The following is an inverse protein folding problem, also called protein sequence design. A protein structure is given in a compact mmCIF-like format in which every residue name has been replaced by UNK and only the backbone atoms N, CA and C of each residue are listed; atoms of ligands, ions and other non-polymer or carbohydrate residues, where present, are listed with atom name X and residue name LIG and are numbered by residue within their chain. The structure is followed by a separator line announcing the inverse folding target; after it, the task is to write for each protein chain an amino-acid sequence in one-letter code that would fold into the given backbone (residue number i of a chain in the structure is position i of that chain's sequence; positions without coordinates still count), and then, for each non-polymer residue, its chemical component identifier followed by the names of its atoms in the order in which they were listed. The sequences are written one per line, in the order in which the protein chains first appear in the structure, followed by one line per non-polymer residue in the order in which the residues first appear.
data_IF_215146090350
#
_entry.id   IF_215146090350
#
_cell.length_a   1.000
_cell.length_b   1.000
_cell.length_c   1.000
_cell.angle_alpha   90.00
_cell.angle_beta   90.00
_cell.angle_gamma   90.00
#
_symmetry.space_group_name_H-M   'P 1'
#
loop_
_entity.id
_entity.type
_entity.pdbx_description
1 polymer ?
#
# COMPACT_ATOMS: atom_id res chain seq x y z
N UNK A 1 1.29 -8.05 -32.53
CA UNK A 1 0.31 -7.19 -31.51
C UNK A 1 0.80 -5.34 -31.56
N UNK A 2 0.17 -5.02 -31.89
CA UNK A 2 0.54 -3.15 -31.85
C UNK A 2 0.74 -2.23 -30.68
N UNK A 3 1.98 -2.39 -30.28
CA UNK A 3 2.26 -1.53 -29.24
C UNK A 3 1.01 -0.32 -29.69
N UNK A 4 0.03 -0.02 -28.30
CA UNK A 4 -0.69 1.12 -28.13
C UNK A 4 0.34 2.57 -27.70
N UNK A 5 0.53 3.23 -28.86
CA UNK A 5 1.20 4.08 -28.36
C UNK A 5 0.62 5.65 -27.97
N UNK A 6 -0.13 5.04 -26.75
CA UNK A 6 -1.00 6.21 -25.91
C UNK A 6 0.47 7.48 -25.45
N UNK A 7 0.09 8.42 -26.32
CA UNK A 7 1.15 10.18 -25.95
C UNK A 7 1.42 9.77 -24.27
N UNK A 8 2.23 9.93 -24.08
CA UNK A 8 2.65 10.00 -22.35
C UNK A 8 2.27 11.32 -22.10
N UNK A 9 1.62 12.59 -22.84
CA UNK A 9 1.49 13.40 -22.07
C UNK A 9 -0.19 13.58 -22.13
N UNK A 10 -0.79 12.89 -22.32
CA UNK A 10 -2.42 12.22 -22.18
C UNK A 10 -2.54 11.40 -20.78
N UNK A 11 -1.43 10.34 -20.29
CA UNK A 11 -1.59 10.16 -19.31
C UNK A 11 -0.69 11.01 -18.05
N UNK A 12 -0.11 12.29 -18.36
CA UNK A 12 0.64 12.64 -17.15
C UNK A 12 -0.34 13.61 -17.35
N UNK A 13 -1.34 14.39 -18.41
CA UNK A 13 -2.66 15.07 -17.32
C UNK A 13 -3.76 14.30 -16.75
N UNK A 14 -3.45 13.42 -16.91
CA UNK A 14 -4.88 12.54 -16.13
C UNK A 14 -4.24 12.20 -15.08
N UNK A 15 -3.06 12.03 -14.45
CA UNK A 15 -2.24 11.78 -13.30
C UNK A 15 -2.09 13.05 -12.69
N UNK A 16 -1.88 14.16 -13.23
CA UNK A 16 -1.70 15.34 -12.54
C UNK A 16 -3.53 16.22 -12.24
N UNK A 17 -4.52 15.75 -13.11
CA UNK A 17 -5.77 15.83 -12.37
C UNK A 17 -6.24 14.86 -11.51
N UNK A 18 -5.91 13.72 -11.49
CA UNK A 18 -5.80 12.60 -9.66
C UNK A 18 -5.33 13.25 -8.70
N UNK A 19 -4.62 13.65 -8.68
CA UNK A 19 -3.49 13.70 -7.55
C UNK A 19 -4.52 15.50 -7.52
N UNK A 20 -4.62 16.00 -8.45
CA UNK A 20 -4.99 17.39 -7.72
C UNK A 20 -6.19 17.01 -7.08
N UNK A 21 -7.33 16.38 -8.10
CA UNK A 21 -8.57 16.04 -7.27
C UNK A 21 -8.41 14.98 -5.97
N UNK A 22 -7.40 14.69 -5.53
CA UNK A 22 -7.10 13.53 -4.32
C UNK A 22 -7.00 14.44 -3.53
N UNK A 23 -5.96 15.86 -3.84
CA UNK A 23 -5.25 16.81 -2.55
C UNK A 23 -6.56 17.97 -2.33
N UNK A 24 -7.64 17.98 -3.26
CA UNK A 24 -8.45 19.11 -3.07
C UNK A 24 -9.86 19.04 -3.23
N UNK A 25 -10.37 17.75 -3.51
CA UNK A 25 -11.47 17.18 -3.02
C UNK A 25 -12.16 16.03 -2.53
N UNK A 26 -12.96 16.51 -1.86
CA UNK A 26 -12.76 15.16 -0.32
C UNK A 26 -13.77 14.07 -1.17
N UNK A 27 -14.60 13.93 -1.86
CA UNK A 27 -15.68 12.90 -2.44
C UNK A 27 -14.26 12.54 -3.28
N UNK A 28 -12.97 12.78 -4.10
CA UNK A 28 -11.80 11.80 -4.41
C UNK A 28 -11.36 11.24 -3.57
N UNK A 29 -10.89 11.69 -2.58
CA UNK A 29 -10.27 11.36 -1.42
C UNK A 29 -10.93 10.33 -1.17
N UNK A 30 -12.08 10.30 -0.69
CA UNK A 30 -12.67 9.41 -0.01
C UNK A 30 -13.20 7.98 -1.07
N UNK A 31 -13.62 8.37 -2.22
CA UNK A 31 -13.30 7.04 -3.07
C UNK A 31 -12.27 6.71 -3.23
N UNK A 32 -11.04 7.42 -3.31
CA UNK A 32 -9.44 6.06 -3.68
C UNK A 32 -9.33 5.61 -2.57
N UNK A 33 -9.61 6.16 -1.26
CA UNK A 33 -9.28 5.62 -0.30
C UNK A 33 -10.23 4.42 -0.03
N UNK A 34 -11.55 4.29 -0.05
CA UNK A 34 -12.30 3.54 0.18
C UNK A 34 -11.73 2.11 -0.80
N UNK A 35 -12.01 2.30 -2.29
CA UNK A 35 -11.49 1.48 -2.88
C UNK A 35 -10.32 1.00 -3.19
N UNK A 36 -8.92 1.64 -2.66
CA UNK A 36 -8.24 0.92 -2.14
C UNK A 36 -7.97 -0.13 -1.19
N UNK A 37 -8.87 0.33 0.19
CA UNK A 37 -8.24 -0.21 1.41
C UNK A 37 -9.60 -1.68 1.20
N UNK A 38 -10.55 -1.34 0.50
CA UNK A 38 -11.40 -2.42 -0.20
C UNK A 38 -10.42 -3.52 -1.28
N UNK A 39 -9.35 -3.20 -2.24
CA UNK A 39 -9.18 -4.17 -3.21
C UNK A 39 -8.08 -4.35 -2.47
N UNK A 40 -7.21 -3.87 -2.15
CA UNK A 40 -6.03 -4.17 -1.36
C UNK A 40 -6.15 -5.52 -0.68
N UNK A 41 -7.29 -5.22 0.88
CA UNK A 41 -7.42 -6.32 1.84
C UNK A 41 -8.03 -7.19 0.97
N UNK A 42 -8.84 -7.25 0.14
CA UNK A 42 -9.43 -8.68 -0.63
C UNK A 42 -8.47 -9.39 -1.21
N UNK A 43 -7.75 -8.89 -2.02
CA UNK A 43 -6.18 -9.68 -2.43
C UNK A 43 -5.94 -10.47 -1.15
N UNK A 44 -5.55 -9.83 -0.01
CA UNK A 44 -4.91 -10.55 1.13
C UNK A 44 -6.03 -11.41 2.14
N UNK A 45 -7.18 -12.20 1.23
CA UNK A 45 -8.27 -12.61 2.06
C UNK A 45 -9.27 -12.13 3.20
N UNK A 46 -9.04 -10.73 3.37
CA UNK A 46 -10.26 -9.82 3.76
C UNK A 46 -11.57 -9.96 3.18
N UNK A 47 -12.63 -10.35 3.30
CA UNK A 47 -13.60 -10.72 2.41
C UNK A 47 -14.94 -9.46 3.07
N UNK A 48 -14.37 -8.42 3.57
CA UNK A 48 -15.60 -7.20 3.90
C UNK A 48 -16.25 -6.91 2.25
N UNK A 49 -17.23 -6.51 2.38
CA UNK A 49 -18.02 -6.30 1.41
C UNK A 49 -17.23 -4.48 1.04
N UNK A 50 -17.83 -4.03 -0.19
CA UNK A 50 -17.31 -2.38 -0.53
C UNK A 50 -18.36 -1.76 0.45
N UNK A 51 -19.15 -2.16 0.50
CA UNK A 51 -20.26 -1.42 1.25
C UNK A 51 -20.32 -1.76 3.09
N UNK A 52 -19.55 -2.56 3.45
CA UNK A 52 -19.30 -2.31 4.95
C UNK A 52 -18.00 -1.71 4.75
N UNK A 53 -16.71 -1.47 4.00
CA UNK A 53 -15.92 -0.60 4.06
C UNK A 53 -16.43 0.56 4.22
N UNK A 54 -17.56 1.13 3.27
CA UNK A 54 -17.98 2.14 3.04
C UNK A 54 -18.64 2.48 4.01
N UNK A 55 -19.51 2.05 5.07
CA UNK A 55 -19.75 2.20 6.26
C UNK A 55 -18.96 1.99 7.65
N UNK A 56 -17.98 1.20 7.60
CA UNK A 56 -16.97 2.07 8.45
C UNK A 56 -15.93 2.74 8.66
N UNK A 57 -16.17 3.20 7.04
CA UNK A 57 -15.75 4.80 6.27
C UNK A 57 -16.03 5.82 7.29
N UNK A 58 -17.64 6.16 6.67
CA UNK A 58 -18.24 6.53 6.81
C UNK A 58 -18.96 7.07 8.73
N UNK A 59 -19.15 5.71 9.25
CA UNK A 59 -19.05 5.61 10.89
C UNK A 59 -18.79 4.92 11.44
N UNK A 60 -17.56 4.50 11.42
CA UNK A 60 -16.70 3.67 12.22
C UNK A 60 -17.67 2.57 12.82
N UNK A 61 -18.38 2.38 11.99
CA UNK A 61 -19.13 1.18 12.42
C UNK A 61 -19.63 -0.01 10.95
N UNK A 62 -19.83 -1.27 11.69
CA UNK A 62 -20.61 -1.58 10.47
C UNK A 62 -21.36 -3.14 10.95
N UNK A 63 -22.60 -2.62 10.46
CA UNK A 63 -24.07 -3.44 10.90
C UNK A 63 -23.39 -4.83 10.16
N UNK A 64 -24.14 -5.59 10.58
CA UNK A 64 -24.27 -7.02 10.32
C UNK A 64 -25.51 -7.56 10.56
N UNK A 65 -26.11 -7.90 9.47
CA UNK A 65 -27.15 -9.06 9.63
C UNK A 65 -26.98 -10.16 10.08
N UNK A 66 -26.31 -11.01 9.56
CA UNK A 66 -25.84 -11.87 10.07
C UNK A 66 -24.04 -12.39 10.15
N UNK A 67 -23.90 -13.54 10.93
CA UNK A 67 -22.56 -13.80 10.87
C UNK A 67 -21.60 -12.93 11.93
N UNK A 68 -20.87 -13.65 12.42
CA UNK A 68 -19.70 -13.10 13.30
C UNK A 68 -18.80 -12.14 12.45
N UNK A 69 -18.45 -11.03 12.81
CA UNK A 69 -17.06 -10.21 11.97
C UNK A 69 -15.85 -10.59 12.97
N UNK A 70 -14.85 -10.94 12.26
CA UNK A 70 -13.72 -11.07 12.35
C UNK A 70 -12.90 -9.34 13.17
N UNK A 71 -12.76 -9.34 14.47
CA UNK A 71 -12.49 -8.11 14.50
C UNK A 71 -10.53 -7.21 13.98
N UNK A 72 -10.13 -8.79 13.39
CA UNK A 72 -8.40 -8.72 13.00
C UNK A 72 -9.15 -7.85 11.19
N UNK A 73 -10.31 -8.39 10.21
CA UNK A 73 -10.73 -7.89 9.82
C UNK A 73 -10.96 -6.36 9.53
N UNK A 74 -11.78 -5.99 10.30
CA UNK A 74 -11.87 -4.50 10.19
C UNK A 74 -10.31 -3.57 11.08
N UNK A 75 -9.49 -4.13 12.03
CA UNK A 75 -8.44 -3.74 12.24
C UNK A 75 -7.72 -3.09 10.73
N UNK A 76 -6.98 -4.36 10.36
CA UNK A 76 -6.75 -4.45 8.55
C UNK A 76 -7.23 -3.03 7.63
N UNK A 77 -9.05 -2.93 7.45
CA UNK A 77 -9.46 -2.13 7.00
C UNK A 77 -8.92 -0.64 7.37
N UNK A 78 -9.35 -0.52 8.84
CA UNK A 78 -8.58 0.95 9.85
C UNK A 78 -7.64 1.15 9.40
N UNK A 79 -6.47 0.04 9.72
CA UNK A 79 -5.01 0.29 9.36
C UNK A 79 -4.76 0.98 8.17
N UNK A 80 -5.51 0.55 7.16
CA UNK A 80 -5.47 0.80 5.69
C UNK A 80 -5.41 2.32 5.49
N UNK A 81 -6.99 2.77 5.59
CA UNK A 81 -7.22 3.88 6.26
C UNK A 81 -6.26 4.77 6.84
N UNK A 82 -5.66 4.76 7.49
CA UNK A 82 -4.64 5.19 8.97
C UNK A 82 -3.10 5.21 7.24
N UNK A 83 -3.29 4.35 6.66
CA UNK A 83 -1.58 3.79 6.04
C UNK A 83 -1.73 5.24 4.77
N UNK A 84 -3.18 5.17 4.41
CA UNK A 84 -3.16 6.47 3.61
C UNK A 84 -3.32 7.44 3.51
N UNK A 85 -3.66 7.74 4.38
CA UNK A 85 -3.68 9.25 5.23
C UNK A 85 -2.12 9.35 5.27
N UNK A 86 -1.74 9.34 5.94
CA UNK A 86 -0.12 8.71 5.82
C UNK A 86 0.64 8.88 4.69
N UNK A 87 0.14 8.34 3.32
CA UNK A 87 0.59 8.04 2.16
C UNK A 87 0.49 9.41 1.20
N UNK A 88 -0.76 10.34 1.35
CA UNK A 88 -1.12 11.38 1.02
C UNK A 88 -0.11 12.80 1.86
N UNK A 89 0.18 12.40 3.01
CA UNK A 89 0.84 13.57 3.77
C UNK A 89 2.01 13.61 3.62
N UNK A 90 2.77 12.46 2.81
CA UNK A 90 4.48 12.10 2.60
C UNK A 90 4.82 12.28 1.36
N UNK A 91 3.51 12.48 -0.18
CA UNK A 91 3.72 12.50 -1.44
C UNK A 91 5.13 13.42 -1.90
N UNK A 92 5.68 14.31 -1.18
CA UNK A 92 6.39 15.27 -1.48
C UNK A 92 7.78 14.81 -1.13
N UNK A 93 7.85 13.61 -0.08
CA UNK A 93 9.22 13.02 0.82
C UNK A 93 9.62 11.92 -0.48
N UNK A 94 11.13 11.90 -0.33
CA UNK A 94 11.56 10.82 -0.81
C UNK A 94 11.17 9.07 -0.39
N UNK A 95 11.03 8.42 -1.11
CA UNK A 95 11.00 7.05 -0.41
C UNK A 95 12.23 6.88 0.18
N UNK A 96 12.09 6.61 1.70
CA UNK A 96 12.83 6.13 2.64
C UNK A 96 12.41 4.86 3.41
N UNK A 97 13.39 4.48 4.21
CA UNK A 97 13.20 2.60 5.43
C UNK A 97 12.57 3.16 6.09
N UNK A 98 12.47 4.75 6.80
CA UNK A 98 11.55 5.10 7.99
C UNK A 98 10.00 5.52 7.48
N UNK A 99 10.26 6.09 5.89
CA UNK A 99 8.28 5.99 5.43
C UNK A 99 7.90 4.50 5.10
N UNK A 100 8.72 3.35 5.01
CA UNK A 100 8.25 2.13 4.45
C UNK A 100 7.88 1.86 6.27
N UNK A 101 8.77 1.61 7.12
CA UNK A 101 8.63 1.31 8.59
C UNK A 101 6.93 2.26 8.92
N UNK A 102 6.60 3.11 9.00
CA UNK A 102 5.57 4.14 9.13
C UNK A 102 4.78 3.57 8.40
N UNK A 103 4.44 3.32 6.98
CA UNK A 103 3.56 2.19 6.30
C UNK A 103 2.98 1.30 7.28
N UNK A 104 3.92 0.47 7.80
CA UNK A 104 3.51 -0.89 8.76
C UNK A 104 3.15 -0.18 10.16
N UNK A 105 3.78 0.82 10.71
CA UNK A 105 2.57 1.12 11.64
C UNK A 105 1.79 1.94 12.06
N UNK A 106 1.25 2.21 10.78
CA UNK A 106 -0.16 2.82 10.36
C UNK A 106 -0.64 1.76 10.44
N UNK A 107 -0.44 1.08 9.34
CA UNK A 107 -1.09 -0.44 9.13
C UNK A 107 -1.63 -1.43 9.96
N UNK A 108 -1.07 -1.33 11.18
CA UNK A 108 -1.01 -2.57 11.72
C UNK A 108 -1.28 -1.64 13.46
N UNK A 109 -1.23 -0.82 13.80
CA UNK A 109 -1.29 0.05 15.11
C UNK A 109 -2.61 -0.28 15.61
N UNK A 110 -3.52 -0.36 14.56
CA UNK A 110 -5.26 -0.67 15.26
C UNK A 110 -5.96 -1.68 15.38
N UNK A 111 -4.69 -3.29 15.31
CA UNK A 111 -4.84 -4.92 15.46
C UNK A 111 -3.69 -4.59 17.12
N UNK A 112 -4.78 -4.61 17.87
CA UNK A 112 -4.72 -4.76 19.31
C UNK A 112 -4.57 -7.01 19.24
N UNK A 113 -4.56 -7.31 18.67
CA UNK A 113 -4.51 -8.80 18.68
C UNK A 113 -2.86 -9.27 18.21
N UNK A 114 -2.24 -8.19 16.68
CA UNK A 114 -1.07 -8.67 16.57
C UNK A 114 -0.16 -8.85 17.33
N UNK A 115 0.63 -9.24 17.58
CA UNK A 115 1.55 -9.83 18.68
C UNK A 115 3.06 -9.58 17.87
N UNK A 116 2.98 -9.35 16.48
CA UNK A 116 4.06 -9.05 15.86
C UNK A 116 5.01 -7.59 16.35
N UNK A 117 6.34 -7.47 16.29
CA UNK A 117 6.63 -5.75 16.49
C UNK A 117 5.98 -4.99 15.46
N UNK A 118 5.61 -3.74 15.71
CA UNK A 118 5.11 -3.07 14.84
C UNK A 118 5.80 -1.34 14.27
N UNK A 119 6.35 -1.29 13.22
CA UNK A 119 7.18 -0.71 12.27
C UNK A 119 8.43 -1.20 12.44
N UNK A 120 8.57 -2.34 12.50
CA UNK A 120 9.74 -3.16 12.30
C UNK A 120 9.40 -4.02 11.75
N UNK A 121 11.42 -4.73 10.87
CA UNK A 121 11.15 -5.82 10.49
C UNK A 121 11.03 -6.85 10.83
N UNK A 122 10.81 -7.81 10.02
CA UNK A 122 10.33 -9.58 10.58
C UNK A 122 11.60 -9.53 11.63
N UNK A 123 11.63 -10.83 12.16
CA UNK A 123 12.40 -11.16 13.15
C UNK A 123 12.57 -12.57 12.98
N UNK A 124 11.64 -13.46 12.07
CA UNK A 124 11.70 -14.69 12.14
C UNK A 124 11.30 -15.11 10.09
N UNK A 125 11.84 -16.05 9.48
CA UNK A 125 12.11 -16.15 7.97
C UNK A 125 10.39 -16.70 8.12
N UNK A 126 9.64 -16.06 7.22
CA UNK A 126 8.51 -16.55 6.15
C UNK A 126 8.27 -17.12 5.22
N UNK A 127 7.68 -18.11 4.70
CA UNK A 127 7.08 -18.35 3.47
C UNK A 127 6.08 -17.81 2.55
N UNK A 128 6.15 -17.30 1.78
CA UNK A 128 5.37 -17.18 0.62
C UNK A 128 5.04 -17.69 -0.44
N UNK A 129 3.37 -18.47 -0.23
CA UNK A 129 3.40 -19.71 -1.03
C UNK A 129 4.48 -20.99 -0.81
N UNK A 130 5.39 -21.15 -2.10
CA UNK A 130 6.41 -22.18 -2.04
C UNK A 130 8.22 -21.37 -1.42
N UNK A 131 8.01 -20.12 -2.08
CA UNK A 131 9.39 -19.24 -1.92
C UNK A 131 9.71 -18.86 -0.32
N UNK A 132 11.13 -18.99 0.26
CA UNK A 132 11.34 -18.75 0.96
C UNK A 132 11.59 -17.13 1.05
N UNK A 133 11.33 -16.42 2.12
CA UNK A 133 11.54 -15.20 1.66
C UNK A 133 12.77 -14.80 2.17
N UNK A 134 13.67 -13.28 1.63
CA UNK A 134 15.09 -13.27 2.49
C UNK A 134 14.97 -13.33 4.25
N UNK A 135 16.15 -13.51 4.14
CA UNK A 135 16.53 -13.67 6.17
C UNK A 135 16.35 -12.60 6.86
N UNK A 136 15.67 -12.61 8.06
CA UNK A 136 15.78 -11.57 9.13
C UNK A 136 16.83 -10.86 8.81
N UNK A 137 17.52 -11.20 8.74
CA UNK A 137 19.39 -10.52 9.18
C UNK A 137 19.76 -10.20 7.97
N UNK A 138 19.14 -10.01 6.90
CA UNK A 138 19.34 -9.31 5.71
C UNK A 138 18.50 -8.37 5.20
N UNK A 139 17.12 -8.68 5.22
CA UNK A 139 15.73 -7.81 5.06
C UNK A 139 16.59 -6.11 5.13
N UNK A 140 17.29 -5.65 6.50
CA UNK A 140 17.74 -4.14 6.32
C UNK A 140 18.62 -3.53 5.56
N UNK A 141 19.68 -4.37 4.70
CA UNK A 141 20.47 -4.57 3.82
C UNK A 141 19.62 -4.20 2.24
N UNK A 142 18.98 -5.75 2.19
CA UNK A 142 18.07 -5.55 0.82
C UNK A 142 17.29 -4.67 0.75
N UNK A 143 16.48 -4.10 1.87
CA UNK A 143 16.00 -2.76 1.54
C UNK A 143 16.68 -1.73 1.24
N UNK A 144 17.43 -1.17 2.10
CA UNK A 144 18.43 -0.17 1.85
C UNK A 144 19.28 0.00 0.43
N UNK A 145 19.58 -1.36 -0.04
CA UNK A 145 19.98 -1.51 -1.85
C UNK A 145 19.19 -1.44 -2.41
N UNK A 146 17.70 -2.00 -2.29
CA UNK A 146 16.62 -1.63 -3.47
C UNK A 146 16.76 0.29 -3.51
N UNK A 147 16.02 0.60 -2.43
CA UNK A 147 16.20 2.09 -2.32
C UNK A 147 17.07 3.17 -2.56
N UNK A 148 18.22 2.59 -2.59
CA UNK A 148 19.72 3.33 -2.93
C UNK A 148 19.38 3.04 -4.91
N UNK A 149 19.17 2.08 -5.40
CA UNK A 149 18.95 1.72 -6.68
C UNK A 149 17.63 2.36 -7.32
N UNK A 150 16.88 2.61 -6.77
CA UNK A 150 15.73 3.05 -7.25
C UNK A 150 15.94 4.56 -7.51
N UNK A 151 16.51 5.48 -6.19
CA UNK A 151 16.64 6.70 -5.91
C UNK A 151 17.70 7.40 -6.95
N UNK A 152 18.43 6.24 -7.79
CA UNK A 152 19.70 6.65 -8.66
C UNK A 152 18.66 6.56 -10.17
N UNK A 153 17.67 5.74 -10.32
CA UNK A 153 17.25 5.36 -11.93
C UNK A 153 15.96 6.81 -12.38
N UNK A 154 15.79 7.02 -13.34
CA UNK A 154 14.44 7.81 -13.82
C UNK A 154 13.31 6.77 -13.38
N UNK A 155 12.40 6.65 -12.75
CA UNK A 155 11.44 6.18 -12.45
C UNK A 155 9.84 6.69 -13.70
N UNK A 156 10.16 5.47 -14.00
CA UNK A 156 8.96 5.19 -15.05
C UNK A 156 8.24 3.83 -14.61
N UNK A 157 6.84 3.45 -15.73
CA UNK A 157 6.73 2.25 -15.02
C UNK A 157 6.75 1.10 -14.77
N UNK A 158 8.35 0.88 -15.43
CA UNK A 158 8.23 -0.49 -15.54
C UNK A 158 9.65 -0.39 -14.08
N UNK A 159 10.20 0.53 -13.99
CA UNK A 159 11.17 0.83 -12.56
C UNK A 159 10.13 0.24 -11.04
N UNK A 160 8.86 1.17 -11.90
CA UNK A 160 7.67 1.53 -10.45
C UNK A 160 7.26 -0.37 -10.24
N UNK A 161 7.30 -1.36 -10.99
CA UNK A 161 6.68 -2.55 -11.37
C UNK A 161 8.23 -3.59 -10.64
N UNK A 162 9.43 -2.92 -11.35
CA UNK A 162 10.42 -3.84 -10.62
C UNK A 162 10.79 -3.51 -9.29
N UNK A 163 10.59 -2.50 -8.58
CA UNK A 163 10.44 -1.90 -7.70
C UNK A 163 9.63 -2.93 -6.59
N UNK A 164 8.51 -2.89 -6.61
CA UNK A 164 7.44 -3.33 -6.35
C UNK A 164 7.67 -4.92 -5.93
N UNK A 165 8.02 -5.39 -7.43
CA UNK A 165 8.18 -7.03 -7.60
C UNK A 165 9.13 -7.56 -6.58
N UNK A 166 10.39 -6.84 -5.97
CA UNK A 166 11.56 -6.77 -5.46
C UNK A 166 11.25 -6.67 -3.89
N UNK A 167 10.07 -5.76 -3.41
CA UNK A 167 10.13 -5.04 -2.45
C UNK A 167 9.31 -6.35 -2.08
N UNK A 168 8.02 -6.94 -2.71
CA UNK A 168 7.22 -8.10 -1.95
C UNK A 168 8.49 -9.31 -1.81
N UNK A 169 9.69 -9.69 -3.17
CA UNK A 169 10.53 -10.71 -2.53
C UNK A 169 11.60 -10.59 -1.79
N UNK A 170 11.52 -9.24 -1.01
CA UNK A 170 12.51 -8.80 0.34
C UNK A 170 11.59 -9.46 1.74
N UNK A 171 10.05 -9.02 1.50
CA UNK A 171 8.94 -9.39 2.31
C UNK A 171 9.55 -8.97 3.47
N UNK A 172 9.60 -7.79 3.47
CA UNK A 172 10.37 -6.92 5.01
C UNK A 172 9.22 -7.25 5.98
N UNK A 173 8.48 -7.41 6.20
CA UNK A 173 7.78 -7.75 7.13
C UNK A 173 6.80 -8.87 7.76
N UNK A 174 6.76 -9.18 8.68
CA UNK A 174 6.12 -10.53 9.35
C UNK A 174 4.37 -10.81 8.85
N UNK A 175 3.46 -9.72 8.35
CA UNK A 175 2.52 -9.65 8.02
C UNK A 175 2.39 -8.61 7.33
N UNK A 176 1.67 -8.12 6.27
CA UNK A 176 0.80 -6.49 5.50
C UNK A 176 2.31 -6.31 4.74
N UNK A 177 3.04 -6.90 4.43
CA UNK A 177 4.25 -6.18 2.89
C UNK A 177 3.28 -6.65 2.03
N UNK A 178 2.65 -6.85 1.71
CA UNK A 178 1.92 -6.85 0.13
C UNK A 178 0.91 -5.31 0.03
N UNK A 179 0.37 -5.67 1.54
CA UNK A 179 -0.69 -4.33 1.23
C UNK A 179 0.50 -2.73 1.66
N UNK A 180 1.76 -2.98 1.62
CA UNK A 180 2.53 -1.74 2.04
C UNK A 180 3.35 -1.76 0.50
N UNK A 181 3.48 -2.84 -0.21
CA UNK A 181 3.78 -2.83 -1.70
C UNK A 181 3.10 -1.93 -2.52
N UNK A 182 1.89 -2.71 -1.94
CA UNK A 182 0.82 -1.86 -2.97
C UNK A 182 0.24 -0.18 -3.01
N UNK A 183 0.64 0.22 -1.21
CA UNK A 183 0.44 1.76 -0.93
C UNK A 183 1.37 2.58 -1.30
N UNK A 184 2.63 1.80 -1.56
CA UNK A 184 4.36 2.52 -1.97
C UNK A 184 4.12 2.18 -3.55
N UNK A 185 3.26 1.38 -4.29
CA UNK A 185 3.49 1.56 -5.81
C UNK A 185 2.70 2.90 -6.28
N UNK A 186 1.38 3.04 -5.55
CA UNK A 186 0.53 3.84 -5.53
C UNK A 186 1.13 5.28 -5.58
N UNK A 187 1.70 5.57 -3.95
CA UNK A 187 2.14 6.94 -3.42
C UNK A 187 3.30 7.25 -5.07
N UNK A 188 4.37 6.09 -5.26
CA UNK A 188 5.33 6.47 -5.80
C UNK A 188 4.94 6.55 -7.35
N UNK A 189 3.98 6.19 -7.55
CA UNK A 189 3.18 6.49 -9.25
C UNK A 189 2.95 8.17 -9.73
N UNK A 190 1.84 8.77 -8.12
CA UNK A 190 1.75 9.77 -8.03
C UNK A 190 2.99 10.61 -8.16
N UNK A 191 3.68 10.63 -7.36
CA UNK A 191 4.91 10.98 -6.93
C UNK A 191 5.77 11.43 -8.53
N UNK A 192 5.55 10.54 -9.47
CA UNK A 192 6.30 10.41 -10.10
C UNK A 192 5.46 10.76 -11.69
N UNK A 193 4.37 11.41 -11.48
CA UNK A 193 3.37 11.50 -12.50
C UNK A 193 2.96 10.63 -13.47
N UNK A 194 2.87 9.62 -13.31
CA UNK A 194 2.57 8.28 -13.25
C UNK A 194 1.10 8.01 -12.81
N UNK A 195 -0.07 7.72 -14.16
CA UNK A 195 -1.39 7.55 -13.41
C UNK A 195 -1.33 6.05 -12.77
N UNK A 196 -1.72 6.19 -11.57
CA UNK A 196 -1.79 4.67 -10.95
C UNK A 196 -3.27 3.82 -11.19
N UNK A 197 -3.20 2.78 -10.74
CA UNK A 197 -4.21 2.10 -10.95
C UNK A 197 -4.71 1.42 -10.16
N UNK A 198 -6.03 1.26 -9.13
CA UNK A 198 -6.71 1.10 -7.95
C UNK A 198 -7.07 -0.07 -8.37
#
# INVERSE_FOLDING_TARGET
MKKLDRSNSDDAKLCALLKESLLNEKEAYDYVQKTMAYNSNFIDGNFLTFEQVESLYNTGSISTREGSMQAKSLAEIQGHFSAFNYLVGTLDEPLSEEIIKAFHYCLKTKNHLNKSPVGEYKKFVNIVGEMQTVSPVEVSTEVKELLERYSKEKVDLDSLVDFHTEFEMIHAFHDGTGVIGRLILFREALRNDICPFI
#
